data_IF_019033362656
#
_entry.id   IF_019033362656
#
_cell.length_a   1.000
_cell.length_b   1.000
_cell.length_c   1.000
_cell.angle_alpha   90.00
_cell.angle_beta   90.00
_cell.angle_gamma   90.00
#
_symmetry.space_group_name_H-M   'P 1'
#
loop_
_entity.id
_entity.type
_entity.pdbx_description
1 polymer ?
#
# COMPACT_ATOMS: atom_id res chain seq x y z
N UNK A 1 2.71 -13.81 5.86
CA UNK A 1 4.19 -13.61 6.52
C UNK A 1 5.03 -12.68 5.81
N UNK A 2 5.06 -11.28 5.90
CA UNK A 2 5.37 -9.97 5.88
C UNK A 2 5.65 -9.10 6.44
N UNK A 3 6.43 -8.03 5.97
CA UNK A 3 6.75 -6.70 6.80
C UNK A 3 6.57 -5.86 5.99
N UNK A 4 5.57 -4.80 6.30
CA UNK A 4 4.89 -3.56 5.59
C UNK A 4 5.13 -1.95 5.85
N UNK A 5 5.36 -1.29 5.21
CA UNK A 5 4.76 -0.33 6.30
C UNK A 5 3.93 0.52 5.05
N UNK A 6 2.84 1.10 5.69
CA UNK A 6 2.18 2.75 5.06
C UNK A 6 2.28 4.22 5.77
N UNK A 7 2.47 4.87 4.99
CA UNK A 7 2.86 6.10 5.54
C UNK A 7 1.80 7.26 4.50
N UNK A 8 1.60 8.23 5.05
CA UNK A 8 1.32 9.72 4.84
C UNK A 8 1.97 10.50 4.65
N UNK A 9 2.72 11.28 3.89
CA UNK A 9 3.53 12.38 3.92
C UNK A 9 2.74 13.81 3.79
N UNK A 10 3.01 14.50 4.71
CA UNK A 10 1.79 15.77 5.46
C UNK A 10 2.86 16.84 4.46
N UNK A 11 4.11 17.44 3.57
CA UNK A 11 4.68 17.97 3.30
C UNK A 11 4.39 17.73 1.42
N UNK A 12 4.28 16.48 0.72
CA UNK A 12 4.44 16.49 -0.57
C UNK A 12 3.10 15.71 -0.63
N UNK A 13 2.10 15.35 0.37
CA UNK A 13 0.66 15.00 0.32
C UNK A 13 0.79 13.46 -1.07
N UNK A 14 2.00 12.62 -0.50
CA UNK A 14 2.12 11.55 -1.28
C UNK A 14 1.61 10.23 -0.10
N UNK A 15 1.21 9.74 -0.36
CA UNK A 15 0.90 8.21 0.62
C UNK A 15 1.27 6.92 -0.69
N UNK A 16 1.43 6.06 0.48
CA UNK A 16 1.95 5.13 -0.17
C UNK A 16 2.26 3.58 1.06
N UNK A 17 2.49 2.17 0.79
CA UNK A 17 2.70 1.14 0.86
C UNK A 17 4.51 0.31 0.30
N UNK A 18 5.35 0.20 1.45
CA UNK A 18 6.12 -0.60 0.97
C UNK A 18 6.56 -1.63 1.45
N UNK A 19 6.39 -3.10 0.78
CA UNK A 19 6.28 -4.66 1.54
C UNK A 19 7.48 -5.35 1.00
N UNK A 20 7.49 -6.65 1.81
CA UNK A 20 8.84 -7.06 1.70
C UNK A 20 8.09 -8.68 1.99
N UNK A 21 8.53 -9.45 1.58
CA UNK A 21 8.28 -11.29 1.73
C UNK A 21 8.96 -12.20 1.06
N UNK A 22 8.67 -13.19 1.89
CA UNK A 22 9.08 -14.68 1.29
C UNK A 22 8.04 -15.68 0.84
N UNK A 23 6.88 -14.85 0.18
CA UNK A 23 6.13 -15.26 -0.75
C UNK A 23 6.35 -14.75 -2.19
N UNK A 24 5.36 -15.62 -3.18
CA UNK A 24 4.94 -15.07 -4.59
C UNK A 24 4.45 -13.64 -4.77
N UNK A 25 5.20 -12.20 -5.25
CA UNK A 25 4.49 -11.50 -5.81
C UNK A 25 3.26 -10.37 -4.83
N UNK A 26 4.34 -10.25 -3.76
CA UNK A 26 3.27 -9.65 -2.83
C UNK A 26 2.58 -8.37 -2.97
N UNK A 27 3.40 -7.71 -3.83
CA UNK A 27 2.95 -6.45 -4.34
C UNK A 27 1.53 -6.09 -4.66
N UNK A 28 0.61 -7.64 -5.53
CA UNK A 28 -0.40 -7.51 -6.77
C UNK A 28 -1.97 -7.68 -5.61
N UNK A 29 -1.17 -7.61 -4.07
CA UNK A 29 -2.49 -7.86 -3.43
C UNK A 29 -2.39 -7.40 -2.19
N UNK A 30 -0.87 -7.09 -1.23
CA UNK A 30 -0.98 -6.10 -0.48
C UNK A 30 -1.26 -4.84 0.05
N UNK A 31 -0.15 -4.05 -1.02
CA UNK A 31 -0.56 -2.66 -1.39
C UNK A 31 -1.92 -2.04 -1.63
N UNK A 32 -2.51 -1.06 -1.12
CA UNK A 32 -3.44 -0.20 -0.82
C UNK A 32 -2.77 0.92 -0.84
N UNK A 33 -3.64 2.13 -2.16
CA UNK A 33 -2.99 3.44 -1.56
C UNK A 33 -3.88 3.97 -3.08
N UNK A 34 -4.34 5.45 -2.19
CA UNK A 34 -5.38 6.31 -3.25
C UNK A 34 -5.01 7.50 -2.84
N UNK A 35 -4.64 8.15 -3.89
CA UNK A 35 -4.45 9.88 -3.90
C UNK A 35 -5.63 10.74 -2.92
N UNK A 36 -5.27 11.31 -2.42
CA UNK A 36 -5.86 12.65 -1.06
C UNK A 36 -6.79 11.27 -0.52
N UNK A 37 -6.44 10.26 0.11
CA UNK A 37 -7.29 9.41 0.78
C UNK A 37 -6.55 8.81 1.99
N UNK A 38 -5.59 8.29 1.42
CA UNK A 38 -4.87 6.73 2.16
C UNK A 38 -4.08 6.10 2.02
N UNK A 39 -3.48 5.25 2.69
CA UNK A 39 -2.70 3.82 2.00
C UNK A 39 -2.75 2.81 3.36
N UNK A 40 -3.29 1.43 2.67
CA UNK A 40 -3.57 0.13 3.38
C UNK A 40 -2.39 -1.04 3.08
N UNK A 41 -2.21 -1.85 4.00
CA UNK A 41 -1.52 -2.95 3.54
C UNK A 41 -2.17 -4.07 4.71
N UNK A 42 -2.57 -5.26 3.68
CA UNK A 42 -3.62 -5.87 4.30
C UNK A 42 -3.07 -7.51 4.19
N UNK A 43 -2.28 -8.49 4.80
CA UNK A 43 -1.39 -9.26 4.95
C UNK A 43 -1.75 -10.30 6.48
N UNK A 44 -0.92 -11.05 6.50
CA UNK A 44 -1.17 -12.57 7.24
C UNK A 44 -2.05 -13.40 6.38
N UNK A 45 -3.02 -13.77 6.80
CA UNK A 45 -3.91 -14.78 6.26
C UNK A 45 -4.56 -13.31 5.18
N UNK A 46 -3.85 -12.83 3.69
CA UNK A 46 -4.16 -11.79 3.22
C UNK A 46 -5.67 -11.97 3.10
N UNK A 47 -6.44 -10.64 3.05
CA UNK A 47 -8.24 -10.82 2.51
C UNK A 47 -7.69 -9.19 1.74
N UNK A 48 -7.70 -9.25 0.39
CA UNK A 48 -7.40 -7.71 -0.66
C UNK A 48 -8.71 -7.50 -0.27
N UNK A 49 -9.85 -7.46 -0.06
CA UNK A 49 -11.13 -6.93 0.20
C UNK A 49 -11.21 -6.05 1.06
N UNK A 50 -9.97 -6.27 2.38
CA UNK A 50 -9.74 -5.28 3.34
C UNK A 50 -9.30 -3.96 3.01
N UNK A 51 -8.65 -3.96 2.02
CA UNK A 51 -7.79 -2.87 1.52
C UNK A 51 -8.71 -2.07 0.72
N UNK A 52 -9.30 -2.48 -0.13
CA UNK A 52 -10.11 -1.61 -1.04
C UNK A 52 -11.45 -1.17 -0.37
N UNK A 53 -12.09 -1.83 0.84
CA UNK A 53 -13.08 -1.19 1.65
C UNK A 53 -12.69 -0.34 2.34
N UNK A 54 -11.22 -0.60 3.02
CA UNK A 54 -10.53 0.68 3.67
C UNK A 54 -10.78 2.01 3.01
N UNK A 55 -10.38 2.12 1.66
CA UNK A 55 -10.08 3.23 0.70
C UNK A 55 -11.67 3.65 0.80
N UNK A 56 -12.46 2.89 0.47
CA UNK A 56 -13.33 3.23 -0.10
C UNK A 56 -14.08 4.63 1.61
N UNK A 57 -14.03 3.59 2.71
CA UNK A 57 -14.36 4.01 4.09
C UNK A 57 -13.77 5.41 4.28
N UNK A 58 -12.30 4.98 4.02
CA UNK A 58 -11.45 6.34 4.24
C UNK A 58 -12.36 7.96 3.30
N UNK A 59 -12.31 7.41 1.91
CA UNK A 59 -13.03 8.34 1.12
C UNK A 59 -14.05 8.58 1.55
N UNK A 60 -15.21 8.28 2.56
CA UNK A 60 -16.35 8.81 2.49
C UNK A 60 -15.92 9.44 4.16
N UNK A 61 -15.10 9.75 4.47
CA UNK A 61 -14.73 10.65 5.76
C UNK A 61 -14.73 9.55 7.12
N UNK A 62 -14.76 8.24 7.12
CA UNK A 62 -15.16 7.46 7.86
C UNK A 62 -13.63 7.43 8.70
N UNK A 63 -13.34 7.47 9.95
CA UNK A 63 -11.99 7.46 10.55
C UNK A 63 -10.89 6.17 10.16
N UNK A 64 -9.75 6.35 10.50
CA UNK A 64 -8.80 5.33 10.84
C UNK A 64 -9.06 4.18 11.63
N UNK A 65 -9.10 4.02 12.75
CA UNK A 65 -9.76 3.65 14.05
C UNK A 65 -11.09 2.87 13.63
N UNK A 66 -12.13 3.56 13.37
CA UNK A 66 -13.23 3.04 12.52
C UNK A 66 -13.55 2.22 11.88
N UNK A 67 -12.87 2.62 10.47
CA UNK A 67 -12.53 1.75 9.43
C UNK A 67 -11.84 0.62 9.84
N UNK A 68 -11.59 0.54 10.40
CA UNK A 68 -10.25 -0.44 11.01
C UNK A 68 -11.62 -1.33 12.29
N UNK A 69 -12.05 -1.35 12.84
CA UNK A 69 -13.67 -1.72 13.57
C UNK A 69 -14.29 -2.21 12.94
N UNK A 70 -14.98 -1.50 11.99
CA UNK A 70 -15.86 -2.22 10.94
C UNK A 70 -15.90 -3.18 10.06
N UNK A 71 -14.47 -3.14 9.55
CA UNK A 71 -13.69 -4.11 8.73
C UNK A 71 -13.54 -5.74 9.65
N UNK A 72 -13.37 -5.35 10.69
CA UNK A 72 -12.73 -6.78 11.73
C UNK A 72 -14.64 -7.53 12.19
N UNK A 73 -15.30 -6.45 12.42
CA UNK A 73 -16.73 -6.59 12.99
C UNK A 73 -17.55 -7.70 11.67
N UNK A 74 -17.05 -7.80 10.56
CA UNK A 74 -17.83 -7.94 9.82
C UNK A 74 -16.57 -9.88 8.99
N UNK A 75 -15.63 -9.58 9.44
CA UNK A 75 -14.81 -10.53 9.15
C UNK A 75 -14.63 -11.90 10.15
N UNK A 76 -15.39 -12.67 10.15
CA UNK A 76 -15.21 -14.22 10.92
C UNK A 76 -13.76 -14.70 11.06
N UNK A 77 -13.04 -14.32 10.28
CA UNK A 77 -11.48 -14.57 10.59
C UNK A 77 -10.40 -13.99 10.74
N UNK A 78 -10.94 -12.77 11.50
CA UNK A 78 -10.17 -11.51 11.62
C UNK A 78 -9.06 -11.54 12.33
N UNK A 79 -9.23 -13.39 13.77
CA UNK A 79 -7.68 -13.67 14.23
C UNK A 79 -7.00 -13.74 13.56
N UNK A 80 -6.79 -14.24 12.00
CA UNK A 80 -6.04 -14.69 10.84
C UNK A 80 -5.23 -13.31 10.13
N UNK A 81 -5.79 -12.57 10.77
CA UNK A 81 -5.60 -11.05 9.54
C UNK A 81 -4.36 -10.42 10.49
N UNK A 82 -3.85 -9.59 9.22
CA UNK A 82 -3.07 -9.11 9.88
C UNK A 82 -3.25 -7.73 8.98
N UNK A 83 -3.90 -5.98 9.33
CA UNK A 83 -4.38 -5.29 8.64
C UNK A 83 -3.76 -3.16 9.20
N UNK A 84 -2.83 -2.83 8.98
CA UNK A 84 -2.71 -1.08 8.97
C UNK A 84 -2.76 -0.39 7.81
N UNK A 85 -3.69 0.85 8.58
CA UNK A 85 -3.85 1.81 7.73
C UNK A 85 -2.95 3.47 8.11
N UNK A 86 -3.05 4.31 6.99
CA UNK A 86 -2.84 5.50 7.10
C UNK A 86 -4.02 6.42 6.54
N UNK A 87 -4.63 7.26 7.65
CA UNK A 87 -5.53 8.35 6.41
C UNK A 87 -4.94 9.44 5.89
N UNK A 88 -5.32 10.36 5.03
CA UNK A 88 -4.93 11.83 4.47
C UNK A 88 -4.86 12.50 5.93
N UNK A 89 -5.36 12.39 7.35
CA UNK A 89 -4.60 13.29 8.12
C UNK A 89 -3.77 12.69 8.78
N UNK A 90 -2.47 11.86 8.38
CA UNK A 90 -1.92 11.24 9.32
C UNK A 90 -2.44 9.98 10.75
N UNK A 91 -3.48 9.96 10.50
CA UNK A 91 -4.44 9.18 12.01
C UNK A 91 -3.89 7.29 11.51
N UNK A 92 -3.11 6.68 12.38
CA UNK A 92 -2.93 5.31 11.86
C UNK A 92 -4.05 4.33 12.54
N UNK A 93 -4.48 3.19 12.47
CA UNK A 93 -5.00 2.52 12.84
C UNK A 93 -4.28 1.13 12.37
N UNK A 94 -4.27 -0.04 13.47
CA UNK A 94 -3.71 -1.36 13.06
C UNK A 94 -4.04 -2.20 13.81
N UNK A 95 -4.09 -3.85 13.44
CA UNK A 95 -4.81 -4.76 13.80
C UNK A 95 -3.77 -6.40 13.58
N UNK A 96 -3.47 -7.17 14.73
CA UNK A 96 -2.76 -8.26 14.29
C UNK A 96 -3.61 -9.66 14.88
N UNK A 97 -4.03 -10.06 14.33
CA UNK A 97 -4.94 -11.08 15.44
C UNK A 97 -3.88 -12.48 15.58
N UNK A 98 -4.72 -12.77 16.94
CA UNK A 98 -3.75 -13.37 17.62
C UNK A 98 -3.31 -14.93 16.95
N UNK A 99 -3.94 -15.57 15.60
CA UNK A 99 -3.62 -16.63 15.38
C UNK A 99 -2.33 -16.51 13.93
N UNK A 100 -2.23 -15.10 13.70
CA UNK A 100 -0.70 -14.57 13.45
C UNK A 100 0.30 -15.78 12.97
N UNK A 101 0.77 -16.63 12.09
CA UNK A 101 1.93 -17.31 12.49
C UNK A 101 3.43 -16.65 13.23
N UNK A 102 3.87 -16.95 14.03
CA UNK A 102 5.30 -16.76 14.30
C UNK A 102 5.40 -15.46 15.35
N UNK A 103 6.21 -14.92 14.79
CA UNK A 103 6.40 -13.40 16.10
C UNK A 103 5.88 -12.76 14.82
N UNK A 104 4.40 -11.66 15.31
CA UNK A 104 3.60 -10.91 14.67
C UNK A 104 3.20 -9.74 14.97
N UNK A 105 3.27 -8.58 14.31
CA UNK A 105 2.76 -7.07 15.78
C UNK A 105 3.10 -5.97 14.33
N UNK A 106 2.66 -5.00 15.21
CA UNK A 106 2.64 -3.24 14.68
C UNK A 106 3.06 -2.44 15.76
N UNK A 107 3.13 -1.43 15.00
CA UNK A 107 3.98 -0.22 15.71
C UNK A 107 2.75 1.03 14.98
N UNK A 108 2.14 2.02 15.90
CA UNK A 108 1.51 3.12 15.12
C UNK A 108 2.33 4.21 15.69
N UNK A 109 2.60 5.17 14.69
CA UNK A 109 2.56 6.56 15.19
C UNK A 109 1.94 7.45 14.04
N UNK A 110 2.08 9.05 14.27
CA UNK A 110 1.60 9.83 13.47
C UNK A 110 1.90 9.73 11.85
N UNK A 111 1.21 9.68 11.28
CA UNK A 111 1.63 9.89 9.83
C UNK A 111 2.11 8.21 9.25
N UNK A 112 2.54 7.31 10.08
CA UNK A 112 2.62 5.69 9.68
C UNK A 112 2.62 5.14 10.29
N UNK A 113 2.60 3.77 10.02
CA UNK A 113 2.34 2.75 11.06
C UNK A 113 3.05 1.39 9.84
N UNK A 114 4.11 0.77 10.86
CA UNK A 114 4.77 -0.84 10.55
C UNK A 114 3.96 -1.57 10.95
N UNK A 115 4.03 -3.01 10.44
CA UNK A 115 3.66 -4.40 10.93
C UNK A 115 4.37 -5.46 10.04
N UNK A 116 4.32 -6.73 10.74
CA UNK A 116 4.61 -7.72 10.31
C UNK A 116 4.55 -9.14 11.09
N UNK A 117 4.80 -10.10 10.20
CA UNK A 117 3.90 -11.44 10.64
C UNK A 117 4.87 -12.80 10.05
N UNK A 118 5.12 -13.51 10.89
CA UNK A 118 6.45 -14.55 11.25
C UNK A 118 7.90 -13.92 10.96
N UNK A 119 7.98 -12.67 11.08
CA UNK A 119 8.95 -12.22 11.30
C UNK A 119 10.01 -12.53 12.46
N UNK A 120 11.26 -12.47 12.66
CA UNK A 120 12.20 -13.41 13.09
C UNK A 120 12.29 -12.16 15.10
N UNK A 121 11.65 -11.38 14.86
CA UNK A 121 11.20 -10.87 16.42
C UNK A 121 10.59 -9.29 16.16
N UNK A 122 10.35 -8.24 17.50
CA UNK A 122 10.05 -7.18 17.45
C UNK A 122 11.06 -6.06 16.99
N UNK A 123 11.78 -6.60 16.77
CA UNK A 123 13.54 -5.56 16.61
C UNK A 123 13.57 -5.25 14.65
N UNK A 124 12.86 -5.99 14.68
CA UNK A 124 12.58 -5.64 12.60
C UNK A 124 11.24 -4.60 12.81
N UNK A 125 10.32 -4.85 13.50
CA UNK A 125 9.27 -3.28 13.43
C UNK A 125 10.23 -2.35 13.77
N UNK A 126 10.75 -2.30 15.12
CA UNK A 126 11.52 -0.76 15.65
C UNK A 126 12.38 -0.41 14.56
N UNK A 127 13.44 -1.61 13.96
CA UNK A 127 14.51 -1.03 13.05
C UNK A 127 13.83 -0.30 11.80
N UNK A 128 12.78 -0.84 11.06
CA UNK A 128 12.00 0.15 10.11
C UNK A 128 11.41 1.33 10.85
N UNK A 129 10.81 1.37 11.92
CA UNK A 129 10.32 2.58 12.77
C UNK A 129 11.37 3.74 12.35
N UNK A 130 12.11 3.41 13.35
CA UNK A 130 13.27 4.44 13.67
C UNK A 130 14.11 4.50 12.25
N UNK A 131 14.36 3.47 11.06
CA UNK A 131 15.06 4.69 10.10
C UNK A 131 14.26 5.08 9.73
N UNK A 132 12.51 4.86 9.42
CA UNK A 132 11.74 6.21 8.51
C UNK A 132 12.13 7.38 9.13
N UNK A 133 11.89 7.47 10.41
CA UNK A 133 11.88 8.50 11.55
C UNK A 133 13.06 9.31 11.27
N UNK A 134 14.50 8.48 11.46
CA UNK A 134 15.96 9.37 11.35
C UNK A 134 15.69 9.87 10.14
N UNK A 135 15.18 9.53 8.86
CA UNK A 135 15.58 9.98 7.54
C UNK A 135 14.37 11.10 6.80
N UNK A 136 13.51 11.83 8.18
CA UNK A 136 12.79 12.74 8.00
C UNK A 136 13.24 13.81 6.76
N UNK A 137 14.25 14.12 6.24
CA UNK A 137 14.71 15.05 5.35
C UNK A 137 14.63 14.75 4.24
N UNK A 138 14.70 13.06 3.53
CA UNK A 138 14.71 12.60 2.43
C UNK A 138 13.30 12.55 1.98
N UNK A 139 13.49 12.35 0.96
CA UNK A 139 12.25 11.95 -0.15
C UNK A 139 11.68 11.21 0.41
N UNK A 140 9.76 11.41 0.29
CA UNK A 140 9.14 10.20 0.64
C UNK A 140 9.58 8.49 0.22
N UNK A 141 9.91 8.31 -1.09
CA UNK A 141 9.91 7.35 -1.36
C UNK A 141 11.02 6.76 -0.95
N UNK A 142 12.57 7.34 -1.12
CA UNK A 142 13.39 6.69 0.07
C UNK A 142 13.64 6.56 0.88
N UNK A 143 13.03 7.20 2.59
CA UNK A 143 12.28 6.74 3.06
C UNK A 143 11.54 4.85 3.46
N UNK A 144 10.35 5.49 2.71
CA UNK A 144 9.66 4.05 2.63
C UNK A 144 10.97 2.98 2.38
N UNK A 145 11.93 2.96 1.82
CA UNK A 145 12.71 2.03 0.90
C UNK A 145 13.27 2.09 2.28
N UNK A 146 14.19 2.46 2.33
CA UNK A 146 14.93 2.28 3.98
C UNK A 146 14.68 2.19 4.87
N UNK A 147 13.49 1.94 5.32
CA UNK A 147 12.73 1.29 6.41
C UNK A 147 12.42 -0.42 6.14
N UNK A 148 12.06 -0.51 4.81
CA UNK A 148 12.47 -2.14 4.70
C UNK A 148 13.90 -2.47 4.65
N UNK A 149 14.77 -1.89 4.00
CA UNK A 149 15.65 -2.16 4.14
C UNK A 149 16.84 -2.28 5.81
N UNK A 150 16.20 -1.50 6.44
CA UNK A 150 16.59 -1.76 7.93
C UNK A 150 15.56 -2.80 8.92
N UNK A 151 14.22 -3.25 8.00
CA UNK A 151 13.86 -4.27 8.81
C UNK A 151 14.23 -5.51 8.32
N UNK A 152 14.81 -5.70 6.93
CA UNK A 152 15.18 -6.70 6.33
C UNK A 152 16.77 -7.25 7.19
N UNK A 153 17.75 -6.24 7.58
CA UNK A 153 18.77 -5.98 8.08
C UNK A 153 18.75 -6.57 9.34
N UNK A 154 17.46 -6.11 10.09
CA UNK A 154 17.53 -6.92 11.25
C UNK A 154 16.91 -8.03 11.66
N UNK A 155 16.76 -8.90 10.50
CA UNK A 155 16.43 -10.16 10.23
C UNK A 155 15.12 -10.43 9.68
N UNK A 156 14.02 -9.03 9.52
CA UNK A 156 13.09 -9.41 8.89
C UNK A 156 12.12 -10.71 8.99
N UNK A 157 11.94 -11.22 7.79
CA UNK A 157 11.32 -12.58 7.55
C UNK A 157 11.73 -13.70 8.18
N UNK A 158 11.80 -14.33 8.66
CA UNK A 158 12.49 -15.70 9.42
C UNK A 158 12.25 -16.77 8.52
N UNK A 159 11.60 -16.85 6.79
CA UNK A 159 11.88 -17.88 6.07
C UNK A 159 12.88 -17.76 4.90
N UNK A 160 13.22 -15.66 4.94
CA UNK A 160 13.84 -15.47 3.84
C UNK A 160 13.42 -14.54 3.04
N UNK A 161 13.69 -14.52 1.87
CA UNK A 161 13.59 -13.25 0.80
C UNK A 161 13.02 -13.90 -0.44
N UNK A 162 11.88 -13.07 -1.03
CA UNK A 162 11.42 -13.85 -2.45
C UNK A 162 11.05 -12.86 -3.07
N UNK A 163 9.86 -11.88 -2.85
CA UNK A 163 9.12 -10.41 -3.11
C UNK A 163 9.51 -9.27 -2.24
N UNK A 164 9.16 -8.39 -3.59
CA UNK A 164 8.68 -6.69 -2.63
C UNK A 164 8.00 -5.76 -3.91
N UNK A 165 7.58 -4.81 -3.06
CA UNK A 165 7.33 -3.66 -3.99
C UNK A 165 7.16 -2.63 -3.32
N UNK A 166 6.83 -1.05 -4.00
CA UNK A 166 6.93 0.23 -3.45
C UNK A 166 5.37 0.27 -4.20
N UNK A 167 4.69 0.86 -3.62
CA UNK A 167 3.62 1.18 -4.27
C UNK A 167 2.60 3.03 -4.13
N UNK A 168 3.13 3.83 -4.62
CA UNK A 168 2.91 5.16 -4.00
C UNK A 168 1.87 5.76 -4.73
N UNK A 169 0.72 6.90 -4.47
CA UNK A 169 0.22 7.23 -4.92
C UNK A 169 0.54 8.90 -4.82
N UNK A 170 0.45 10.15 -5.53
CA UNK A 170 0.11 11.08 -5.21
C UNK A 170 -0.95 12.44 -5.50
N UNK A 171 -1.13 12.53 -6.38
CA UNK A 171 -2.13 13.58 -6.85
C UNK A 171 -3.08 12.92 -8.15
N UNK A 172 -2.85 11.93 -8.94
CA UNK A 172 -3.31 10.66 -9.96
C UNK A 172 -4.07 10.12 -9.64
N UNK A 173 -4.83 9.60 -10.42
CA UNK A 173 -5.99 8.18 -9.71
C UNK A 173 -4.94 6.98 -10.54
N UNK A 174 -3.80 7.35 -10.86
CA UNK A 174 -2.63 6.04 -11.38
C UNK A 174 -1.76 6.62 -10.69
N UNK A 175 -1.38 5.20 -10.04
CA UNK A 175 0.27 5.50 -9.13
C UNK A 175 0.99 6.44 -9.77
N UNK A 176 1.50 6.69 -9.02
CA UNK A 176 2.95 7.68 -8.63
C UNK A 176 3.94 6.88 -8.81
N UNK A 177 4.16 6.12 -8.23
CA UNK A 177 5.20 4.82 -8.56
C UNK A 177 4.43 3.53 -7.89
N UNK A 178 4.33 2.25 -8.85
CA UNK A 178 4.45 0.97 -8.58
C UNK A 178 5.67 -0.15 -9.36
N UNK A 179 6.53 -0.73 -8.69
CA UNK A 179 7.51 -0.86 -8.68
C UNK A 179 7.36 -2.14 -7.95
N UNK A 180 7.90 -3.87 -8.74
CA UNK A 180 7.50 -5.12 -8.06
C UNK A 180 8.41 -5.74 -8.07
N UNK A 181 8.93 -6.45 -7.94
CA UNK A 181 9.65 -8.04 -7.97
C UNK A 181 9.16 -9.14 -7.26
N UNK A 182 8.43 -9.41 -8.14
CA UNK A 182 7.63 -10.64 -7.66
C UNK A 182 8.65 -11.85 -7.30
N UNK A 183 9.72 -12.00 -8.02
CA UNK A 183 10.29 -13.31 -7.64
C UNK A 183 11.57 -13.33 -7.88
N UNK A 184 12.21 -13.20 -6.56
CA UNK A 184 13.89 -12.72 -6.50
C UNK A 184 14.57 -13.11 -5.12
N UNK A 185 15.87 -13.53 -5.22
CA UNK A 185 16.72 -14.00 -4.08
C UNK A 185 17.23 -12.88 -3.03
N UNK A 186 17.41 -11.96 -3.80
CA UNK A 186 17.46 -10.43 -3.25
C UNK A 186 16.52 -9.41 -3.40
N UNK A 187 15.16 -9.33 -3.28
CA UNK A 187 14.28 -8.79 -3.86
C UNK A 187 14.48 -7.51 -4.04
N UNK A 188 14.93 -6.48 -2.19
CA UNK A 188 15.04 -5.19 -2.11
C UNK A 188 16.14 -4.74 -2.84
N UNK A 189 17.08 -5.45 -3.16
CA UNK A 189 18.39 -4.86 -3.92
C UNK A 189 17.77 -4.28 -5.25
N UNK A 190 16.50 -5.31 -5.74
CA UNK A 190 16.31 -5.16 -7.39
C UNK A 190 15.45 -4.08 -7.12
N UNK A 191 14.29 -3.83 -6.20
CA UNK A 191 13.53 -3.04 -6.22
C UNK A 191 13.92 -1.65 -5.81
N UNK A 192 15.55 -1.47 -5.19
CA UNK A 192 16.32 -0.38 -4.98
C UNK A 192 16.33 -0.07 -6.24
N UNK A 193 17.04 -1.35 -7.42
CA UNK A 193 17.62 -0.91 -8.50
C UNK A 193 16.40 -0.11 -9.68
N UNK A 194 15.20 -0.96 -9.02
CA UNK A 194 13.77 -0.10 -10.07
C UNK A 194 13.85 0.99 -10.05
N UNK A 195 13.81 1.67 -8.45
CA UNK A 195 13.37 3.18 -7.83
C UNK A 195 14.29 3.89 -8.34
N UNK A 196 15.66 3.52 -8.44
CA UNK A 196 16.90 4.12 -9.10
C UNK A 196 16.82 4.78 -11.12
N UNK A 197 16.30 3.42 -11.63
CA UNK A 197 15.82 3.39 -12.69
C UNK A 197 14.63 4.71 -12.90
N UNK A 198 13.62 4.38 -12.15
CA UNK A 198 12.54 5.26 -11.92
C UNK A 198 13.18 6.88 -12.47
N UNK A 199 14.05 6.72 -11.70
CA UNK A 199 14.64 8.03 -11.40
C UNK A 199 15.37 9.16 -12.52
N UNK A 200 15.21 8.01 -13.44
CA UNK A 200 16.31 8.40 -15.11
C UNK A 200 15.36 9.28 -15.68
N UNK A 201 16.20 10.35 -16.44
CA UNK A 201 14.99 11.18 -16.88
C UNK A 201 14.35 10.91 -18.28
N UNK A 202 14.65 10.12 -18.94
CA UNK A 202 13.48 9.57 -19.40
C UNK A 202 11.86 8.66 -19.16
N UNK A 203 12.60 8.15 -18.09
CA UNK A 203 10.90 7.09 -17.58
C UNK A 203 10.29 9.00 -16.60
N UNK A 204 11.23 9.47 -16.28
CA UNK A 204 10.51 10.88 -15.86
C UNK A 204 9.71 11.57 -16.99
N UNK A 205 10.82 12.13 -17.99
CA UNK A 205 9.86 12.70 -18.72
C UNK A 205 8.76 11.56 -19.60
N UNK A 206 8.62 10.39 -19.37
CA UNK A 206 7.57 9.90 -19.69
C UNK A 206 6.66 10.10 -19.00
N UNK A 207 6.48 9.81 -17.73
CA UNK A 207 5.70 10.73 -16.53
C UNK A 207 5.33 11.96 -16.82
N UNK A 208 5.64 13.05 -16.70
CA UNK A 208 5.16 13.91 -16.79
C UNK A 208 4.37 14.29 -18.31
N UNK A 209 4.77 13.57 -19.41
CA UNK A 209 4.01 13.22 -20.37
C UNK A 209 2.21 12.74 -20.29
N UNK A 210 2.41 12.09 -19.15
CA UNK A 210 0.95 11.20 -18.86
C UNK A 210 -0.01 12.29 -18.51
N UNK A 211 -1.48 12.17 -19.23
CA UNK A 211 -2.63 13.21 -18.85
C UNK A 211 -3.04 12.64 -17.26
N UNK A 212 -2.98 13.77 -16.44
CA UNK A 212 -3.63 14.04 -14.93
C UNK A 212 -4.96 13.29 -15.09
N UNK A 213 -5.93 13.58 -16.01
CA UNK A 213 -7.08 13.53 -15.81
C UNK A 213 -7.84 12.97 -17.13
N UNK A 214 -9.13 11.73 -17.11
CA UNK A 214 -9.62 11.03 -17.85
C UNK A 214 -10.17 12.12 -18.93
N UNK A 215 -10.17 12.07 -20.09
CA UNK A 215 -10.84 12.75 -21.01
C UNK A 215 -11.93 13.61 -21.33
N UNK A 216 -12.04 14.56 -21.23
CA UNK A 216 -13.44 14.83 -21.06
C UNK A 216 -14.68 14.53 -21.57
N UNK A 217 -14.36 14.13 -22.89
CA UNK A 217 -14.99 13.24 -24.11
C UNK A 217 -15.65 12.38 -23.46
N UNK A 218 -15.02 11.09 -22.52
CA UNK A 218 -15.36 10.30 -22.27
C UNK A 218 -16.08 10.22 -21.64
N UNK A 219 -15.95 11.51 -20.48
CA UNK A 219 -17.01 11.44 -18.97
C UNK A 219 -18.49 11.72 -19.50
N UNK A 220 -18.63 12.67 -20.45
CA UNK A 220 -19.43 13.38 -21.22
C UNK A 220 -20.42 12.15 -22.05
N UNK A 221 -19.94 11.38 -22.99
CA UNK A 221 -20.43 9.92 -23.57
C UNK A 221 -20.93 9.36 -22.50
N UNK A 222 -20.38 8.50 -21.56
CA UNK A 222 -20.95 7.66 -20.59
C UNK A 222 -22.08 8.29 -19.67
N UNK A 223 -21.73 9.79 -19.15
CA UNK A 223 -23.05 10.67 -18.73
C UNK A 223 -24.12 10.29 -19.57
N UNK A 224 -23.84 10.24 -21.35
CA UNK A 224 -24.98 10.29 -22.20
C UNK A 224 -25.61 8.88 -22.26
N UNK A 225 -24.72 8.02 -22.01
CA UNK A 225 -25.24 6.44 -22.70
C UNK A 225 -26.61 6.49 -21.18
N UNK A 226 -25.35 6.16 -20.07
CA UNK A 226 -26.31 6.15 -19.04
C UNK A 226 -28.02 7.07 -18.59
N UNK A 227 -27.61 8.12 -19.03
CA UNK A 227 -29.28 9.33 -19.30
C UNK A 227 -29.94 8.28 -20.17
N UNK A 228 -29.60 7.53 -21.13
CA UNK A 228 -30.74 6.93 -22.25
C UNK A 228 -30.99 5.76 -21.91
N UNK A 229 -32.69 5.33 -21.80
CA UNK A 229 -33.71 5.18 -21.19
C UNK A 229 -33.14 3.49 -22.13
N UNK A 230 -33.15 2.34 -20.98
CA UNK A 230 -32.42 0.95 -21.24
C UNK A 230 -33.89 0.32 -22.43
N UNK A 231 -34.60 0.58 -22.99
CA UNK A 231 -35.68 0.28 -23.74
C UNK A 231 -34.70 -0.23 -25.43
N UNK A 232 -33.84 0.66 -25.63
CA UNK A 232 -33.14 0.76 -26.73
C UNK A 232 -31.99 -0.05 -27.13
N UNK A 233 -31.59 -0.72 -25.77
CA UNK A 233 -29.88 -1.72 -25.72
C UNK A 233 -30.45 -2.86 -26.37
N UNK A 234 -31.09 -3.60 -26.64
CA UNK A 234 -31.14 -4.58 -27.42
C UNK A 234 -31.40 -4.91 -28.45
N UNK A 235 -31.38 -4.15 -29.58
CA UNK A 235 -31.54 -4.12 -31.20
C UNK A 235 -30.38 -4.42 -32.53
N UNK A 236 -28.97 -4.61 -31.64
CA UNK A 236 -27.74 -4.62 -32.20
C UNK A 236 -26.59 -5.65 -31.71
N UNK A 237 -27.76 -6.65 -31.22
CA UNK A 237 -27.15 -8.10 -31.64
C UNK A 237 -28.55 -9.21 -31.82
N UNK A 238 -28.34 -9.79 -33.58
CA UNK A 238 -28.89 -10.11 -33.86
C UNK A 238 -28.51 -10.16 -35.61
#
# INVERSE_FOLDING_TARGET
>A
MTFSIVAWDAATQMTGVAVATKHLAVGALVPHAKATVGAIATQGQTNPLLGICSLQLLEHGVSAEDTLQLLLQDDLNCHQRQLHLVDRRGHTAAWTGEDCVGWAGHLTYPYFSVAGNMLVGEQVLVAMADAYQAKAEMEFCDRLLHALEAGEAAGGDKRGRQSAALYVVHQDVYPYLDLRVDHHANPLVELRYLFEESRQDYYQSFRQSMPPQCPRTMVSAIAKYLATPIKNQLTVIS
#
